data_IF_674101268480
#
_entry.id   IF_674101268480
#
_cell.length_a   1.000
_cell.length_b   1.000
_cell.length_c   1.000
_cell.angle_alpha   90.00
_cell.angle_beta   90.00
_cell.angle_gamma   90.00
#
_symmetry.space_group_name_H-M   'P 1'
#
loop_
_entity.id
_entity.type
_entity.pdbx_description
1 polymer ?
#
# COMPACT_ATOMS: atom_id res chain seq x y z
N UNK A 1 -12.35 3.80 -14.05
CA UNK A 1 -12.21 2.90 -13.20
C UNK A 1 -12.41 2.87 -12.01
N UNK A 2 -13.34 1.94 -11.30
CA UNK A 2 -14.25 1.64 -10.03
C UNK A 2 -12.77 2.04 -9.07
N UNK A 3 -13.23 2.82 -7.80
CA UNK A 3 -12.25 2.82 -6.50
C UNK A 3 -11.50 1.78 -6.41
N UNK A 4 -12.82 1.01 -6.05
CA UNK A 4 -12.07 -0.38 -5.72
C UNK A 4 -11.10 -1.13 -6.60
N UNK A 5 -11.19 -0.95 -7.89
CA UNK A 5 -10.25 -1.41 -8.63
C UNK A 5 -8.63 -0.74 -8.68
N UNK A 6 -9.09 0.21 -8.25
CA UNK A 6 -7.54 1.37 -8.23
C UNK A 6 -7.05 1.04 -7.21
N UNK A 7 -7.73 0.84 -5.93
CA UNK A 7 -6.78 -0.18 -5.32
C UNK A 7 -6.63 -0.97 -4.92
N UNK A 8 -6.99 -1.84 -5.34
CA UNK A 8 -6.55 -3.67 -5.51
C UNK A 8 -5.51 -3.62 -7.04
N UNK A 9 -5.48 -2.70 -8.22
CA UNK A 9 -4.14 -2.64 -9.15
C UNK A 9 -3.29 -1.96 -8.00
N UNK A 10 -3.40 -1.35 -7.08
CA UNK A 10 -2.05 -0.80 -6.24
C UNK A 10 -0.85 -1.66 -5.74
N UNK A 11 -2.43 -2.41 -4.77
CA UNK A 11 -1.51 -3.82 -3.90
C UNK A 11 -1.03 -4.38 -4.55
N UNK A 12 -1.45 -4.76 -6.30
CA UNK A 12 -0.61 -6.00 -7.22
C UNK A 12 0.65 -5.03 -7.86
N UNK A 13 0.51 -4.23 -8.08
CA UNK A 13 1.67 -3.87 -8.48
C UNK A 13 2.81 -4.11 -7.65
N UNK A 14 2.79 -3.59 -5.95
CA UNK A 14 3.51 -3.83 -5.17
C UNK A 14 4.04 -5.66 -4.97
N UNK A 15 3.09 -6.22 -5.41
CA UNK A 15 3.34 -7.60 -4.91
C UNK A 15 3.87 -8.17 -6.33
N UNK A 16 3.96 -7.84 -7.35
CA UNK A 16 4.62 -7.74 -8.75
C UNK A 16 6.07 -7.39 -8.76
N UNK A 17 6.32 -5.95 -7.91
CA UNK A 17 7.83 -5.28 -7.91
C UNK A 17 8.69 -6.62 -6.72
N UNK A 18 7.77 -6.60 -5.36
CA UNK A 18 8.55 -7.49 -4.85
C UNK A 18 8.80 -9.09 -5.46
N UNK A 19 7.76 -9.95 -6.70
CA UNK A 19 8.05 -10.86 -7.21
C UNK A 19 9.32 -10.87 -8.38
N UNK A 20 9.72 -9.74 -8.67
CA UNK A 20 10.39 -9.34 -9.61
C UNK A 20 11.87 -9.19 -8.62
N UNK A 21 11.68 -7.90 -7.86
CA UNK A 21 13.04 -8.25 -7.42
C UNK A 21 13.81 -9.17 -6.57
N UNK A 22 13.22 -10.39 -6.14
CA UNK A 22 13.10 -10.99 -5.48
C UNK A 22 13.93 -12.28 -6.15
N UNK A 23 12.95 -12.88 -7.30
CA UNK A 23 13.06 -13.63 -8.45
C UNK A 23 14.84 -12.99 -8.93
N UNK A 24 14.84 -12.35 -9.28
CA UNK A 24 15.87 -11.40 -9.83
C UNK A 24 17.34 -11.97 -8.56
N UNK A 25 16.79 -11.68 -7.32
CA UNK A 25 18.02 -11.97 -6.28
C UNK A 25 18.25 -13.19 -5.70
N UNK A 26 17.25 -14.09 -5.74
CA UNK A 26 17.26 -15.52 -5.10
C UNK A 26 17.20 -16.60 -6.34
N UNK A 27 16.52 -16.18 -7.31
CA UNK A 27 16.52 -17.70 -7.92
C UNK A 27 16.94 -17.83 -9.29
N UNK A 28 18.11 -16.26 -9.30
CA UNK A 28 19.42 -16.31 -9.71
C UNK A 28 18.80 -15.88 -11.69
N UNK A 29 17.80 -15.16 -11.57
CA UNK A 29 17.17 -14.25 -12.61
C UNK A 29 18.22 -13.61 -13.17
N UNK A 30 18.84 -13.12 -14.21
CA UNK A 30 19.70 -12.25 -15.02
C UNK A 30 19.29 -10.58 -14.68
N UNK A 31 19.91 -9.76 -14.43
CA UNK A 31 19.62 -8.01 -13.60
C UNK A 31 18.86 -7.78 -14.77
N UNK A 32 18.97 -7.81 -16.16
CA UNK A 32 18.32 -7.35 -16.48
C UNK A 32 16.40 -7.35 -16.36
N UNK A 33 16.63 -7.95 -16.11
CA UNK A 33 14.73 -8.50 -15.85
C UNK A 33 14.17 -7.27 -14.62
N UNK A 34 15.12 -6.67 -14.31
CA UNK A 34 14.60 -5.51 -12.83
C UNK A 34 14.20 -5.17 -14.30
N UNK A 35 14.56 -4.55 -15.22
CA UNK A 35 13.74 -3.65 -16.12
C UNK A 35 12.41 -3.88 -16.42
N UNK A 36 12.19 -5.03 -15.90
CA UNK A 36 10.32 -5.59 -15.72
C UNK A 36 9.75 -4.36 -14.90
N UNK A 37 10.43 -3.89 -13.55
CA UNK A 37 10.13 -3.22 -12.85
C UNK A 37 8.95 -1.80 -13.12
N UNK A 38 9.68 -1.28 -14.54
CA UNK A 38 9.44 -0.12 -14.63
C UNK A 38 7.59 -0.30 -15.42
N UNK A 39 7.37 -1.24 -15.75
CA UNK A 39 5.51 -1.44 -15.99
C UNK A 39 5.23 -0.98 -14.63
N UNK A 40 5.13 -2.40 -13.40
CA UNK A 40 4.28 -2.09 -12.48
C UNK A 40 4.78 -0.68 -11.98
N UNK A 41 5.57 0.29 -11.73
CA UNK A 41 5.22 1.47 -11.35
C UNK A 41 5.31 2.40 -11.76
N UNK A 42 5.04 2.27 -13.14
CA UNK A 42 3.96 3.31 -13.78
C UNK A 42 2.87 2.96 -13.13
N UNK A 43 2.45 1.85 -12.87
CA UNK A 43 1.20 0.83 -12.88
C UNK A 43 0.95 1.40 -11.18
N UNK A 44 1.65 1.24 -10.49
CA UNK A 44 1.43 1.65 -9.03
C UNK A 44 1.29 3.47 -9.20
N UNK A 45 1.79 4.26 -9.51
CA UNK A 45 1.88 5.58 -9.72
C UNK A 45 0.42 6.46 -10.19
N UNK A 46 -0.28 5.55 -11.14
CA UNK A 46 -1.81 5.71 -11.64
C UNK A 46 -2.64 4.91 -11.31
N UNK A 47 -2.40 4.28 -10.47
CA UNK A 47 -3.01 3.29 -9.70
C UNK A 47 -3.57 4.59 -8.35
N UNK A 48 -2.09 4.86 -7.91
CA UNK A 48 -2.39 5.97 -7.10
C UNK A 48 -3.07 7.20 -7.12
N UNK A 49 -2.71 7.65 -7.95
CA UNK A 49 -3.58 9.04 -8.45
C UNK A 49 -4.65 8.75 -8.65
N UNK A 50 -5.27 7.84 -9.34
CA UNK A 50 -6.76 7.49 -9.67
C UNK A 50 -7.11 6.97 -8.17
N UNK A 51 -6.86 6.28 -7.16
CA UNK A 51 -7.31 5.80 -6.32
C UNK A 51 -7.60 6.57 -4.51
N UNK A 52 -6.41 7.21 -4.85
CA UNK A 52 -6.17 8.16 -3.67
C UNK A 52 -6.00 9.89 -3.92
N UNK A 53 -5.45 9.84 -4.88
CA UNK A 53 -5.42 11.53 -5.25
C UNK A 53 -6.46 12.11 -5.77
N UNK A 54 -7.17 11.28 -6.71
CA UNK A 54 -8.41 12.16 -7.45
C UNK A 54 -9.74 11.71 -6.44
N UNK A 55 -9.51 11.25 -5.62
CA UNK A 55 -10.26 10.65 -4.90
C UNK A 55 -10.78 11.49 -3.18
N UNK A 56 -9.70 12.19 -3.74
CA UNK A 56 -9.15 13.09 -2.02
C UNK A 56 -9.00 12.41 -0.84
N UNK A 57 -8.76 10.70 -1.22
CA UNK A 57 -8.55 10.19 0.13
C UNK A 57 -7.34 10.18 1.18
N UNK A 58 -5.95 10.28 -0.01
CA UNK A 58 -4.96 10.98 0.37
C UNK A 58 -4.97 12.04 1.32
N UNK A 59 -5.36 12.95 0.84
CA UNK A 59 -5.33 14.20 2.01
C UNK A 59 -6.47 14.38 3.10
N UNK A 60 -7.70 13.23 2.73
CA UNK A 60 -8.52 13.04 3.98
C UNK A 60 -7.60 12.41 5.02
N UNK A 61 -6.96 11.56 4.86
CA UNK A 61 -5.84 10.65 5.66
C UNK A 61 -4.51 11.78 6.06
N UNK A 62 -3.91 12.53 5.44
CA UNK A 62 -3.03 13.21 5.79
C UNK A 62 -3.09 14.09 6.29
N UNK A 63 -4.71 15.06 6.35
CA UNK A 63 -4.95 16.30 7.05
C UNK A 63 -4.46 16.05 8.57
N UNK A 64 -4.53 16.52 9.15
CA UNK A 64 -4.42 17.16 11.09
C UNK A 64 -5.40 16.56 11.56
N UNK A 65 -5.88 16.33 12.07
CA UNK A 65 -6.89 16.40 13.25
C UNK A 65 -7.66 17.44 12.82
N UNK A 66 -6.83 18.63 13.63
CA UNK A 66 -7.67 20.17 14.00
C UNK A 66 -8.42 20.62 12.59
N UNK A 67 -8.33 20.11 11.04
CA UNK A 67 -8.52 20.38 10.33
C UNK A 67 -9.45 19.82 9.51
N UNK A 68 -10.00 18.60 10.19
CA UNK A 68 -11.25 17.31 9.84
C UNK A 68 -12.16 18.16 11.02
N UNK A 69 -13.34 17.48 9.89
CA UNK A 69 -14.85 18.11 11.19
C UNK A 69 -14.85 16.44 11.87
N UNK A 70 -15.96 16.49 12.79
CA UNK A 70 -15.82 15.64 13.55
C UNK A 70 -16.11 14.10 13.14
N UNK A 71 -17.25 14.08 11.72
CA UNK A 71 -17.27 13.13 11.10
C UNK A 71 -16.13 12.50 10.38
N UNK A 72 -15.57 13.51 9.89
CA UNK A 72 -14.12 12.84 9.10
C UNK A 72 -13.02 12.38 10.15
N UNK A 73 -12.82 13.11 11.01
CA UNK A 73 -12.18 12.34 12.19
C UNK A 73 -12.40 11.34 12.85
N UNK A 74 -13.40 11.06 13.34
CA UNK A 74 -13.91 10.03 13.32
C UNK A 74 -13.62 8.54 12.13
N UNK A 75 -14.23 9.10 11.10
CA UNK A 75 -13.92 7.63 10.16
C UNK A 75 -11.86 7.52 9.80
N UNK A 76 -11.25 8.81 9.95
CA UNK A 76 -10.10 8.75 9.67
C UNK A 76 -9.07 7.77 11.24
N UNK A 77 -9.94 8.26 12.25
CA UNK A 77 -9.57 7.54 13.42
C UNK A 77 -9.95 6.13 12.88
N UNK A 78 -10.84 5.51 12.88
CA UNK A 78 -11.04 4.32 12.97
C UNK A 78 -10.98 3.59 12.00
N UNK A 79 -10.59 4.14 10.84
CA UNK A 79 -9.46 3.35 9.69
C UNK A 79 -8.08 3.64 9.89
N UNK A 80 -7.35 4.22 10.84
CA UNK A 80 -5.92 3.94 10.82
C UNK A 80 -5.68 3.25 12.22
N UNK A 81 -6.80 3.13 13.19
CA UNK A 81 -6.82 2.31 13.86
C UNK A 81 -6.42 0.65 13.56
N UNK A 82 -7.74 0.33 12.37
CA UNK A 82 -8.16 -0.74 11.72
C UNK A 82 -6.74 -0.97 10.70
N UNK A 83 -5.97 -0.01 10.11
CA UNK A 83 -4.97 -0.39 9.59
C UNK A 83 -3.44 -0.58 10.48
N UNK A 84 -3.63 -0.18 11.65
CA UNK A 84 -2.36 -0.28 12.36
C UNK A 84 -2.43 -1.51 12.86
N UNK A 85 -3.54 -2.32 12.69
CA UNK A 85 -3.84 -3.80 13.04
C UNK A 85 -3.47 -4.30 11.99
N UNK A 86 -3.72 -4.57 10.97
CA UNK A 86 -3.55 -5.24 9.86
C UNK A 86 -2.15 -4.62 9.75
N UNK A 87 -1.77 -3.70 9.44
CA UNK A 87 -0.46 -3.64 9.46
C UNK A 87 0.73 -4.37 10.52
N UNK A 88 0.50 -4.56 11.86
CA UNK A 88 1.28 -5.26 12.11
C UNK A 88 1.20 -6.23 11.99
N UNK A 89 -0.22 -7.28 12.30
CA UNK A 89 -0.11 -8.41 11.59
C UNK A 89 0.71 -9.20 10.49
N UNK A 90 0.47 -7.92 9.29
CA UNK A 90 1.57 -8.17 8.43
C UNK A 90 3.00 -8.17 8.42
N UNK A 91 3.27 -7.63 9.09
CA UNK A 91 5.09 -7.25 9.84
C UNK A 91 5.11 -8.40 10.46
N UNK A 92 4.49 -9.01 11.51
CA UNK A 92 4.82 -10.07 12.15
C UNK A 92 4.76 -11.24 11.39
N UNK A 93 4.02 -11.56 10.27
CA UNK A 93 4.00 -12.68 9.12
C UNK A 93 5.04 -12.21 8.20
N UNK A 94 5.38 -11.17 7.59
CA UNK A 94 6.86 -11.11 7.25
C UNK A 94 7.93 -11.50 8.05
N UNK A 95 8.03 -11.33 9.07
CA UNK A 95 9.57 -11.48 9.67
C UNK A 95 9.68 -12.83 9.65
N UNK A 96 8.40 -13.35 10.20
CA UNK A 96 8.02 -14.87 10.10
C UNK A 96 8.16 -15.64 9.67
N UNK A 97 8.45 -15.46 8.06
CA UNK A 97 8.13 -16.10 6.97
C UNK A 97 9.87 -15.59 6.85
N UNK A 98 10.07 -14.53 6.72
CA UNK A 98 12.03 -14.38 6.39
C UNK A 98 12.55 -14.94 7.10
N UNK A 99 12.79 -14.89 8.47
CA UNK A 99 13.25 -16.16 9.75
C UNK A 99 13.20 -17.50 9.16
N UNK A 100 11.92 -18.02 8.42
CA UNK A 100 11.92 -19.32 8.00
C UNK A 100 12.56 -20.12 6.94
N UNK A 101 12.61 -18.90 5.94
CA UNK A 101 13.19 -18.99 5.12
C UNK A 101 14.92 -18.43 5.21
N UNK A 102 15.55 -18.70 6.23
CA UNK A 102 16.56 -18.16 6.52
C UNK A 102 17.22 -16.69 6.03
N UNK A 103 16.33 -16.15 5.57
CA UNK A 103 16.34 -14.48 4.92
C UNK A 103 17.30 -13.65 6.33
N UNK A 104 18.25 -13.47 6.28
CA UNK A 104 18.92 -12.59 7.26
C UNK A 104 18.37 -11.00 7.40
N UNK A 105 18.27 -10.82 6.54
CA UNK A 105 17.88 -8.76 6.35
C UNK A 105 16.54 -8.65 5.78
N UNK A 106 16.06 -7.71 6.22
CA UNK A 106 14.73 -7.00 5.54
C UNK A 106 15.45 -6.35 4.18
N UNK A 107 15.15 -6.34 2.96
CA UNK A 107 16.26 -5.10 1.53
C UNK A 107 15.05 -3.89 1.96
N UNK A 108 15.95 -2.88 1.26
CA UNK A 108 15.26 -1.91 1.45
C UNK A 108 14.22 -1.63 0.42
N UNK A 109 14.06 -2.64 -0.71
CA UNK A 109 12.95 -2.87 -1.76
C UNK A 109 11.68 -2.81 -0.60
N UNK A 110 11.68 -4.08 0.05
CA UNK A 110 10.57 -4.52 1.10
C UNK A 110 10.16 -3.93 2.17
N UNK A 111 11.17 -2.88 2.77
CA UNK A 111 11.11 -2.11 3.30
C UNK A 111 10.17 -0.71 2.96
N UNK A 112 10.26 -0.38 1.73
CA UNK A 112 10.46 0.94 1.38
C UNK A 112 8.92 0.63 1.11
N UNK A 113 8.45 -1.10 0.15
CA UNK A 113 6.63 -1.24 0.46
C UNK A 113 5.92 -1.63 1.01
N UNK A 114 6.84 -2.05 2.84
CA UNK A 114 5.78 -2.14 3.92
C UNK A 114 5.63 -0.29 4.52
N UNK A 115 6.52 0.50 4.23
CA UNK A 115 6.86 2.05 4.68
C UNK A 115 5.24 2.60 3.50
N UNK A 116 5.25 2.54 2.24
CA UNK A 116 4.60 2.97 1.35
C UNK A 116 2.86 1.94 1.66
N UNK A 117 2.76 0.93 1.97
CA UNK A 117 1.49 0.31 2.62
C UNK A 117 1.17 1.21 4.00
N UNK A 118 1.92 1.42 4.62
CA UNK A 118 1.23 2.15 6.23
C UNK A 118 0.67 2.70 5.57
N UNK A 119 1.10 4.19 4.44
CA UNK A 119 0.60 5.47 4.21
C UNK A 119 -0.44 5.22 3.16
N UNK A 120 -0.85 3.73 2.37
CA UNK A 120 -2.44 3.95 2.06
C UNK A 120 -3.08 2.71 2.63
N UNK A 121 -2.82 2.44 3.87
CA UNK A 121 -3.84 1.26 4.21
C UNK A 121 -4.89 2.32 5.01
N UNK A 122 -4.80 3.35 5.45
CA UNK A 122 -5.95 3.76 5.98
C UNK A 122 -6.75 4.93 4.79
N UNK A 123 -6.61 5.18 3.89
CA UNK A 123 -6.63 5.40 2.43
C UNK A 123 -7.95 4.23 1.73
N UNK A 124 -7.03 3.11 1.96
CA UNK A 124 -7.68 1.95 0.98
C UNK A 124 -8.60 1.72 2.16
N UNK A 125 -8.75 1.49 3.38
CA UNK A 125 -10.21 0.90 4.08
C UNK A 125 -11.47 1.96 4.19
N UNK A 126 -10.91 3.36 3.63
CA UNK A 126 -11.71 4.20 3.53
C UNK A 126 -12.69 3.68 2.15
N UNK A 127 -11.69 3.62 1.08
CA UNK A 127 -12.05 3.43 -0.20
C UNK A 127 -13.04 2.11 -0.48
N UNK A 128 -13.08 1.11 0.43
CA UNK A 128 -13.49 0.02 0.28
C UNK A 128 -14.55 -0.12 1.49
N UNK A 129 -15.34 0.67 2.25
CA UNK A 129 -15.81 0.61 3.18
C UNK A 129 -17.14 2.07 2.35
N UNK A 130 -16.60 2.77 2.24
CA UNK A 130 -17.30 3.97 2.06
C UNK A 130 -18.32 3.61 1.09
N UNK A 131 -19.64 3.81 1.06
CA UNK A 131 -20.95 3.32 0.11
C UNK A 131 -20.98 4.79 -0.67
N UNK A 132 -20.89 5.78 0.48
CA UNK A 132 -20.98 7.24 0.02
C UNK A 132 -20.85 8.62 0.83
N UNK A 133 -20.34 9.14 -0.77
CA UNK A 133 -20.37 10.89 -1.04
C UNK A 133 -19.42 11.61 0.20
N UNK A 134 -18.59 11.33 0.54
CA UNK A 134 -17.99 11.97 2.14
C UNK A 134 -16.82 13.04 1.47
N UNK A 135 -16.15 12.57 0.19
CA UNK A 135 -15.29 13.15 -0.72
C UNK A 135 -16.92 14.45 -1.53
N UNK A 136 -17.42 15.39 -0.94
CA UNK A 136 -17.70 17.00 -2.02
C UNK A 136 -16.74 17.28 -1.82
#
# INVERSE_FOLDING_TARGET
MSRKIAVFLNYFCIVIILIIFYGVKYLGFPKMYLLAEIIPLIGLIISFKTAFGISNLWKLTHTSFSKLDEREMQLVYKATTYSYSIFTILCIAMIYIINLLGLAIIDVVAAACLLYIAHILPASIIAWNDKTSVAK
#
